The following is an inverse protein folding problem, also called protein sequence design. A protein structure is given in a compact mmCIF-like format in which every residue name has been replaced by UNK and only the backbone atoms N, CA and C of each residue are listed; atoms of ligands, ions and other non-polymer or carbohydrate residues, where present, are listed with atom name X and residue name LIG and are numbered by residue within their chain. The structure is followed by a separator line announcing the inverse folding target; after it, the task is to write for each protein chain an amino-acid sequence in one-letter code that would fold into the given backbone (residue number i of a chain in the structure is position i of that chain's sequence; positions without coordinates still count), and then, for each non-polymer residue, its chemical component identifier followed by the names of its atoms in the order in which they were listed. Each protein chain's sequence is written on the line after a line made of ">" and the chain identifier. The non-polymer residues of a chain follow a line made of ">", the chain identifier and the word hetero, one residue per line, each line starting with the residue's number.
data_IF_514772256642
#
_entry.id   IF_514772256642
#
_cell.length_a   1.000
_cell.length_b   1.000
_cell.length_c   1.000
_cell.angle_alpha   90.00
_cell.angle_beta   90.00
_cell.angle_gamma   90.00
#
_symmetry.space_group_name_H-M   'P 1'
#
loop_
_entity.id
_entity.type
_entity.pdbx_description
1 polymer ?
#
# COMPACT_ATOMS: atom_id res chain seq x y z
N UNK A 1 -5.39 -16.00 16.07
CA UNK A 1 -5.10 -14.82 14.18
C UNK A 1 -4.57 -13.59 14.73
N UNK A 2 -3.06 -14.01 13.23
CA UNK A 2 -2.16 -12.90 13.36
C UNK A 2 -2.52 -12.01 13.00
N UNK A 3 -2.25 -10.78 13.93
CA UNK A 3 -2.65 -9.08 14.18
C UNK A 3 -1.36 -8.72 12.42
N UNK A 4 -2.70 -7.92 12.05
CA UNK A 4 -1.90 -7.11 10.71
C UNK A 4 -1.42 -5.78 10.77
N UNK A 5 -0.53 -5.59 10.06
CA UNK A 5 -0.30 -3.94 9.92
C UNK A 5 -0.64 -3.57 7.98
N UNK A 6 -1.74 -2.48 7.87
CA UNK A 6 -1.67 -2.42 6.31
C UNK A 6 -0.92 -1.11 5.98
N UNK A 7 -0.15 -1.29 4.89
CA UNK A 7 0.66 0.03 4.11
C UNK A 7 -0.33 0.23 2.93
N UNK A 8 -1.50 1.07 3.23
CA UNK A 8 -1.62 1.35 1.45
C UNK A 8 -0.85 2.63 0.82
N UNK A 9 -0.48 1.96 -0.37
CA UNK A 9 0.65 2.84 -1.22
C UNK A 9 -0.20 3.59 -2.23
N UNK A 10 0.26 5.10 -2.49
CA UNK A 10 -0.06 5.54 -4.02
C UNK A 10 1.04 4.99 -4.73
N UNK A 11 0.86 5.37 -6.47
CA UNK A 11 1.96 5.12 -7.54
C UNK A 11 3.22 5.84 -7.47
N UNK A 12 3.04 7.03 -6.60
CA UNK A 12 4.32 7.61 -6.44
C UNK A 12 5.13 7.88 -5.15
N UNK A 13 4.45 6.74 -4.16
CA UNK A 13 5.02 6.71 -2.76
C UNK A 13 6.49 5.67 -2.98
N UNK A 14 7.34 5.79 -2.08
CA UNK A 14 8.25 5.15 -1.68
C UNK A 14 8.32 3.72 -0.82
N UNK A 15 8.28 2.78 -0.40
CA UNK A 15 8.22 1.63 0.44
C UNK A 15 8.94 1.92 1.44
N UNK A 16 10.39 2.61 1.09
CA UNK A 16 11.39 3.42 1.83
C UNK A 16 10.43 4.31 2.95
N UNK A 17 10.10 4.83 2.43
CA UNK A 17 9.29 6.15 3.42
C UNK A 17 8.41 5.04 4.34
N UNK A 18 8.10 4.26 4.45
CA UNK A 18 6.98 3.78 5.13
C UNK A 18 7.65 2.94 6.48
N UNK A 19 8.91 2.35 5.62
CA UNK A 19 9.68 1.27 6.60
C UNK A 19 10.19 1.60 7.91
N UNK A 20 10.86 2.91 8.10
CA UNK A 20 11.25 3.34 9.97
C UNK A 20 10.01 3.50 10.61
N UNK A 21 8.64 3.65 10.14
CA UNK A 21 7.46 3.50 11.19
C UNK A 21 6.90 2.16 11.15
N UNK A 22 6.76 1.29 10.08
CA UNK A 22 6.91 0.05 10.36
C UNK A 22 7.60 -0.47 11.11
N UNK A 23 8.92 -0.07 11.56
CA UNK A 23 9.81 -0.70 12.37
C UNK A 23 9.09 -0.53 13.91
N UNK A 24 8.98 0.85 13.93
CA UNK A 24 8.51 1.29 14.89
C UNK A 24 7.27 0.60 15.64
N UNK A 25 6.13 0.38 14.95
CA UNK A 25 4.96 -0.57 15.11
C UNK A 25 5.12 -2.02 14.98
N UNK A 26 5.56 -2.76 14.42
CA UNK A 26 5.65 -4.09 14.13
C UNK A 26 6.23 -4.84 15.36
N UNK A 27 5.87 -6.14 15.58
CA UNK A 27 6.21 -7.15 16.43
C UNK A 27 6.53 -8.47 15.39
N UNK A 28 7.24 -9.50 16.27
CA UNK A 28 7.32 -10.76 16.04
C UNK A 28 5.99 -11.39 15.71
N UNK A 29 5.76 -11.93 14.91
CA UNK A 29 4.44 -12.86 14.54
C UNK A 29 3.61 -12.02 13.88
N UNK A 30 3.50 -10.56 13.78
CA UNK A 30 2.72 -9.73 13.07
C UNK A 30 2.87 -9.91 11.23
N UNK A 31 1.83 -9.85 10.83
CA UNK A 31 2.19 -9.54 9.00
C UNK A 31 2.17 -8.27 8.43
N UNK A 32 3.06 -7.52 7.75
CA UNK A 32 2.84 -6.28 7.32
C UNK A 32 2.33 -6.67 5.94
N UNK A 33 1.41 -5.84 5.29
CA UNK A 33 0.73 -5.97 3.82
C UNK A 33 0.86 -4.91 3.44
N UNK A 34 1.75 -4.43 2.34
CA UNK A 34 1.83 -3.78 1.32
C UNK A 34 0.72 -3.57 0.05
N UNK A 35 0.01 -2.32 0.23
CA UNK A 35 -1.05 -2.18 -0.66
C UNK A 35 -0.69 -1.58 -1.70
N UNK A 36 -0.11 -2.26 -3.02
CA UNK A 36 0.61 -1.28 -4.28
C UNK A 36 -0.68 -0.98 -4.94
N UNK A 37 -0.76 0.00 -6.08
CA UNK A 37 -1.76 0.05 -6.65
C UNK A 37 -1.70 -0.75 -8.13
N UNK A 38 -2.06 -0.95 -8.73
CA UNK A 38 -2.27 -1.73 -9.56
C UNK A 38 -2.14 -0.54 -11.40
N UNK A 39 -0.85 -0.64 -12.02
CA UNK A 39 -0.79 0.16 -12.89
C UNK A 39 -1.45 0.40 -13.88
N UNK A 40 -2.93 0.39 -13.79
CA UNK A 40 -3.82 0.54 -14.74
C UNK A 40 -4.03 2.57 -14.89
N UNK A 41 -3.00 2.49 -16.11
CA UNK A 41 -3.08 3.94 -16.58
C UNK A 41 -3.67 3.83 -17.80
N UNK A 42 -5.24 4.18 -18.27
CA UNK A 42 -5.10 5.64 -19.17
C UNK A 42 -5.17 4.98 -20.55
N UNK A 43 -5.46 3.64 -20.45
CA UNK A 43 -5.85 3.38 -22.03
C UNK A 43 -7.11 3.97 -22.58
N UNK A 44 -6.96 4.76 -23.27
CA UNK A 44 -8.28 5.10 -23.97
C UNK A 44 -7.81 4.94 -25.13
N UNK A 45 -8.62 4.07 -25.84
CA UNK A 45 -8.50 2.96 -27.24
C UNK A 45 -8.73 4.15 -27.80
N UNK A 46 -7.98 4.69 -28.90
CA UNK A 46 -8.53 5.62 -29.97
C UNK A 46 -8.30 4.22 -31.08
N UNK A 47 -9.51 3.91 -31.91
CA UNK A 47 -9.59 2.80 -32.77
C UNK A 47 -8.61 2.75 -34.27
N UNK A 48 -7.57 3.98 -34.47
CA UNK A 48 -7.15 4.30 -35.11
C UNK A 48 -5.91 3.45 -35.66
N UNK A 49 -5.24 3.08 -34.66
CA UNK A 49 -3.87 1.81 -34.90
C UNK A 49 -4.23 0.65 -34.76
N UNK A 50 -4.86 -0.13 -35.45
CA UNK A 50 -5.54 -1.42 -35.27
C UNK A 50 -4.28 -2.19 -36.33
N UNK A 51 -3.04 -2.19 -36.64
CA UNK A 51 -1.82 -2.85 -37.18
C UNK A 51 -1.26 -3.83 -36.69
N UNK A 52 0.23 -4.49 -37.82
CA UNK A 52 0.74 -5.31 -37.41
C UNK A 52 1.67 -5.31 -35.80
N UNK A 53 2.09 -3.84 -35.82
CA UNK A 53 2.73 -3.16 -34.21
C UNK A 53 1.67 -4.13 -33.31
N UNK A 54 0.31 -4.25 -32.97
CA UNK A 54 -0.13 -4.99 -32.15
C UNK A 54 0.10 -5.87 -31.67
N UNK A 55 0.83 -6.47 -32.31
CA UNK A 55 1.28 -8.21 -31.62
C UNK A 55 2.22 -8.15 -30.20
N UNK A 56 3.14 -7.74 -30.64
CA UNK A 56 4.55 -6.87 -29.76
C UNK A 56 3.88 -5.99 -28.97
N UNK A 57 3.37 -4.84 -29.15
CA UNK A 57 2.73 -4.20 -28.10
C UNK A 57 1.66 -4.74 -27.57
N UNK A 58 0.87 -5.45 -27.74
CA UNK A 58 0.09 -6.43 -27.07
C UNK A 58 0.77 -7.26 -26.11
N UNK A 59 1.61 -7.67 -26.41
CA UNK A 59 2.76 -8.75 -25.70
C UNK A 59 3.24 -8.18 -24.46
N UNK A 60 3.38 -6.69 -24.67
CA UNK A 60 4.15 -5.67 -23.92
C UNK A 60 3.28 -5.67 -23.00
N UNK A 61 1.91 -5.13 -23.58
CA UNK A 61 0.99 -4.99 -22.51
C UNK A 61 0.16 -5.77 -22.22
N UNK A 62 0.14 -7.25 -22.63
CA UNK A 62 0.04 -8.23 -21.75
C UNK A 62 0.86 -8.15 -21.03
N UNK A 63 1.81 -8.16 -20.94
CA UNK A 63 3.25 -7.95 -19.83
C UNK A 63 2.89 -7.10 -18.82
N UNK A 64 2.41 -5.85 -19.41
CA UNK A 64 2.45 -4.85 -18.66
C UNK A 64 0.88 -4.73 -18.05
N UNK A 65 0.09 -5.33 -17.83
CA UNK A 65 -0.93 -5.89 -17.36
C UNK A 65 -1.25 -7.18 -17.15
N UNK A 66 0.06 -8.08 -16.89
CA UNK A 66 -0.26 -9.04 -16.46
C UNK A 66 0.04 -9.02 -15.09
N UNK A 67 -1.15 -9.15 -14.39
CA UNK A 67 -1.02 -9.54 -12.62
C UNK A 67 -0.09 -9.99 -11.95
N UNK A 68 0.42 -11.08 -12.40
CA UNK A 68 1.65 -12.04 -11.91
C UNK A 68 2.63 -10.69 -11.81
N UNK A 69 3.14 -10.56 -13.33
CA UNK A 69 3.99 -9.59 -13.48
C UNK A 69 4.25 -8.57 -12.82
N UNK A 70 3.36 -7.44 -12.52
CA UNK A 70 3.20 -6.48 -11.63
C UNK A 70 3.40 -6.66 -10.19
N UNK A 71 2.57 -8.16 -9.71
CA UNK A 71 2.91 -8.58 -8.23
C UNK A 71 4.06 -9.05 -7.88
N UNK A 72 4.86 -9.74 -8.70
CA UNK A 72 6.42 -9.62 -8.84
C UNK A 72 7.26 -8.80 -8.47
N UNK A 73 7.04 -8.05 -9.79
CA UNK A 73 7.99 -6.22 -9.54
C UNK A 73 7.34 -5.50 -7.93
N UNK A 74 6.62 -5.87 -7.56
CA UNK A 74 5.84 -5.00 -6.46
C UNK A 74 6.53 -5.62 -5.49
N UNK A 75 6.27 -6.91 -5.24
CA UNK A 75 7.38 -8.02 -4.23
C UNK A 75 8.49 -7.51 -4.48
N UNK A 76 9.47 -7.37 -5.17
CA UNK A 76 10.68 -7.21 -5.62
C UNK A 76 11.40 -5.61 -5.31
N UNK A 77 10.34 -5.02 -5.60
CA UNK A 77 10.63 -3.78 -4.74
C UNK A 77 10.21 -3.65 -3.48
N UNK A 78 9.54 -3.95 -2.35
CA UNK A 78 9.49 -4.33 -0.94
C UNK A 78 10.41 -5.17 -0.80
N UNK A 79 10.93 -5.80 -1.09
CA UNK A 79 12.02 -6.78 -0.49
C UNK A 79 13.29 -6.00 -0.60
N UNK A 80 13.56 -5.44 -2.01
CA UNK A 80 14.68 -4.47 -1.94
C UNK A 80 14.64 -3.40 -0.70
N UNK A 81 13.62 -2.73 -0.46
CA UNK A 81 13.30 -1.64 0.70
C UNK A 81 13.74 -2.19 1.42
N UNK A 82 12.74 -3.52 2.00
CA UNK A 82 12.61 -4.03 3.51
C UNK A 82 13.80 -4.81 4.10
N UNK A 83 15.48 -4.77 3.09
CA UNK A 83 16.53 -5.16 3.54
C UNK A 83 16.72 -4.39 4.83
N UNK A 84 16.90 -3.29 4.82
CA UNK A 84 17.12 -2.62 6.00
C UNK A 84 15.97 -3.31 7.46
N UNK A 85 15.44 -3.60 7.47
CA UNK A 85 14.14 -4.11 8.40
C UNK A 85 15.35 -5.03 9.31
N UNK A 86 15.17 -4.23 10.54
CA UNK A 86 16.19 -5.04 11.59
C UNK A 86 15.35 -5.93 12.75
N UNK A 87 13.84 -5.51 12.26
CA UNK A 87 12.93 -6.51 13.04
C UNK A 87 12.75 -7.57 12.53
N UNK A 88 13.25 -8.92 13.61
CA UNK A 88 13.18 -10.39 12.69
C UNK A 88 11.16 -10.87 13.48
N UNK A 89 11.17 -12.08 12.44
CA UNK A 89 9.64 -12.58 13.17
C UNK A 89 8.16 -11.83 12.21
N UNK A 90 8.87 -10.70 11.29
CA UNK A 90 7.83 -9.92 10.84
C UNK A 90 7.69 -10.99 9.17
N UNK A 91 6.21 -11.42 8.84
CA UNK A 91 5.62 -11.55 7.62
C UNK A 91 5.30 -10.66 6.96
N UNK A 92 6.04 -10.87 5.74
CA UNK A 92 6.20 -9.06 5.07
C UNK A 92 5.11 -9.59 3.59
N UNK A 93 4.05 -9.65 3.19
CA UNK A 93 3.42 -9.71 1.65
C UNK A 93 2.99 -8.21 1.23
N UNK A 94 2.54 -8.43 0.23
CA UNK A 94 2.20 -8.09 -1.32
C UNK A 94 0.83 -8.15 -1.52
N UNK A 95 0.57 -7.15 -1.50
CA UNK A 95 -1.57 -7.32 -2.13
C UNK A 95 -1.61 -5.80 -3.23
N UNK A 96 -2.11 -6.34 -3.83
CA UNK A 96 -2.38 -5.42 -5.35
C UNK A 96 -3.79 -4.77 -5.25
N UNK A 97 -3.71 -3.79 -5.11
CA UNK A 97 -5.02 -3.26 -5.97
C UNK A 97 -5.37 -1.99 -7.51
N UNK A 98 -6.49 -2.54 -7.68
CA UNK A 98 -7.17 -1.97 -8.98
C UNK A 98 -8.37 -0.84 -8.52
N UNK A 99 -8.14 0.29 -8.77
CA UNK A 99 -9.21 1.10 -8.64
C UNK A 99 -9.33 1.76 -7.36
N UNK A 100 -10.14 2.06 -6.40
CA UNK A 100 -10.45 3.05 -5.39
C UNK A 100 -9.37 2.63 -4.54
N UNK A 101 -8.42 3.06 -3.95
CA UNK A 101 -7.79 2.93 -2.62
C UNK A 101 -8.78 2.70 -1.47
N UNK A 102 -9.54 3.47 -0.88
CA UNK A 102 -10.34 3.40 -0.14
C UNK A 102 -11.37 1.98 -0.10
N UNK A 103 -11.80 1.40 -1.62
CA UNK A 103 -12.65 0.59 -1.42
C UNK A 103 -11.68 -0.91 -1.19
N UNK A 104 -10.03 -0.70 -1.45
CA UNK A 104 -9.07 -1.91 -1.38
C UNK A 104 -9.17 -1.86 0.55
N UNK A 105 -8.91 -0.64 1.10
CA UNK A 105 -8.41 -0.65 2.40
C UNK A 105 -9.84 -1.36 3.26
N UNK A 106 -10.95 -1.23 2.76
CA UNK A 106 -12.20 -1.74 3.41
C UNK A 106 -12.53 -3.07 3.13
N UNK A 107 -12.07 -3.67 1.91
CA UNK A 107 -12.28 -4.99 1.58
C UNK A 107 -11.01 -6.10 2.85
N UNK A 108 -10.11 -5.26 3.27
CA UNK A 108 -8.87 -5.63 3.84
C UNK A 108 -9.48 -5.43 5.34
N UNK A 109 -10.39 -4.71 5.90
CA UNK A 109 -10.57 -4.19 7.28
C UNK A 109 -11.77 -4.97 7.34
N UNK A 110 -12.40 -5.54 6.71
CA UNK A 110 -13.73 -6.15 6.68
C UNK A 110 -14.12 -7.53 7.31
N UNK A 111 -12.27 -8.09 7.21
CA UNK A 111 -11.83 -9.42 8.10
C UNK A 111 -11.64 -9.11 9.58
N UNK A 112 -11.42 -8.11 10.20
CA UNK A 112 -11.07 -7.43 11.37
C UNK A 112 -9.88 -8.26 12.13
N UNK A 113 -9.23 -8.54 10.75
CA UNK A 113 -7.63 -8.57 11.17
C UNK A 113 -6.46 -7.78 11.80
N UNK A 114 -6.92 -6.43 10.58
CA UNK A 114 -6.06 -5.60 10.36
C UNK A 114 -6.14 -4.13 12.03
N UNK A 115 -4.60 -4.64 12.63
CA UNK A 115 -4.77 -4.03 13.87
C UNK A 115 -4.38 -2.51 13.97
N UNK A 116 -3.50 -1.75 12.22
CA UNK A 116 -3.26 -1.03 12.21
C UNK A 116 -3.16 -0.52 10.90
N UNK A 117 -3.53 0.26 10.34
CA UNK A 117 -3.29 1.17 8.80
C UNK A 117 -2.14 2.21 9.37
N UNK A 118 -1.11 2.08 8.31
CA UNK A 118 0.00 3.17 8.15
C UNK A 118 0.24 4.16 7.04
N UNK A 119 0.06 4.55 6.83
CA UNK A 119 -0.21 6.18 5.46
C UNK A 119 -0.07 7.78 5.81
N UNK A 120 0.35 7.76 4.39
CA UNK A 120 0.85 9.28 4.44
C UNK A 120 -0.17 9.92 4.84
N UNK A 121 -0.13 11.44 5.26
CA UNK A 121 -1.00 12.13 5.83
C UNK A 121 -2.23 12.71 4.73
N UNK A 122 -2.05 12.88 3.86
CA UNK A 122 -3.15 13.02 2.47
C UNK A 122 -4.31 11.95 2.04
N UNK A 123 -3.51 10.60 2.27
CA UNK A 123 -4.41 9.13 2.23
C UNK A 123 -5.41 9.51 3.43
N UNK A 124 -4.49 9.64 4.39
CA UNK A 124 -4.95 8.95 6.31
C UNK A 124 -6.47 9.78 6.32
N UNK A 125 -6.52 10.94 5.67
CA UNK A 125 -7.81 11.49 6.24
C UNK A 125 -8.60 11.07 4.91
N UNK A 126 -8.68 10.48 4.22
CA UNK A 126 -9.61 9.94 3.07
C UNK A 126 -9.97 8.61 3.39
N UNK A 127 -9.03 8.11 4.20
CA UNK A 127 -9.52 6.17 4.58
C UNK A 127 -10.11 7.04 5.90
N UNK A 128 -9.34 8.10 6.83
CA UNK A 128 -10.38 7.99 7.78
C UNK A 128 -11.62 8.26 8.05
N UNK A 129 -11.99 8.75 6.72
CA UNK A 129 -13.45 8.85 6.40
C UNK A 129 -14.08 7.84 6.44
N UNK A 130 -13.43 6.59 5.56
CA UNK A 130 -14.04 5.40 5.43
C UNK A 130 -14.47 4.22 6.23
N UNK A 131 -13.69 4.64 7.16
CA UNK A 131 -13.44 3.53 8.67
C UNK A 131 -14.60 4.13 9.75
N UNK A 132 -14.49 5.48 9.47
CA UNK A 132 -15.21 5.55 10.97
C UNK A 132 -16.42 6.53 10.12
N UNK A 133 -16.74 6.80 9.11
CA UNK A 133 -17.52 7.71 8.82
C UNK A 133 -17.91 9.13 9.02
N UNK A 134 -16.55 9.35 9.36
CA UNK A 134 -16.20 10.93 10.16
C UNK A 134 -15.01 11.54 9.37
N UNK A 135 -15.40 12.76 8.98
CA UNK A 135 -14.14 13.81 8.54
C UNK A 135 -12.96 13.66 9.20
N UNK A 136 -12.86 13.68 10.43
CA UNK A 136 -11.66 13.86 10.89
C UNK A 136 -10.74 12.66 11.70
N UNK A 137 -9.47 12.58 11.23
CA UNK A 137 -8.56 12.27 11.87
C UNK A 137 -8.56 11.51 13.42
N UNK A 138 -8.77 12.93 14.08
CA UNK A 138 -8.68 12.54 15.58
C UNK A 138 -9.84 11.69 16.04
N UNK A 139 -10.55 11.27 15.39
CA UNK A 139 -11.88 10.24 16.14
C UNK A 139 -11.26 8.57 15.47
N UNK A 140 -10.17 8.70 15.49
CA UNK A 140 -9.72 7.56 14.46
C UNK A 140 -8.75 6.55 15.62
N UNK A 141 -8.44 7.68 16.83
CA UNK A 141 -7.22 7.29 17.68
C UNK A 141 -8.24 6.87 18.96
N UNK A 142 -9.45 7.50 18.77
CA UNK A 142 -10.64 7.39 20.07
C UNK A 142 -11.58 6.13 20.59
N UNK A 143 -11.69 5.51 18.99
CA UNK A 143 -12.93 4.42 19.32
C UNK A 143 -11.87 2.71 19.18
N UNK A 144 -12.20 2.34 20.42
CA UNK A 144 -11.38 0.93 20.40
C UNK A 144 -11.57 -0.02 19.83
N UNK A 145 -13.14 -0.06 18.59
CA UNK A 145 -13.45 -1.26 18.01
C UNK A 145 -12.89 -1.11 16.56
N UNK A 146 -12.07 -0.27 16.01
CA UNK A 146 -11.63 0.13 14.79
C UNK A 146 -9.98 -0.21 14.37
N UNK A 147 -9.68 -0.16 13.11
CA UNK A 147 -7.99 -0.64 12.97
C UNK A 147 -7.13 0.98 13.74
N UNK A 148 -5.88 1.07 14.59
CA UNK A 148 -5.38 2.52 14.84
C UNK A 148 -5.12 2.96 13.10
N UNK A 149 -4.91 4.17 13.16
CA UNK A 149 -4.35 4.63 11.86
C UNK A 149 -3.12 5.39 12.26
N UNK A 150 -2.30 5.25 11.95
CA UNK A 150 -0.71 5.66 12.20
C UNK A 150 -0.76 6.48 11.14
N UNK A 151 -0.54 7.79 11.07
CA UNK A 151 -0.22 8.87 9.81
C UNK A 151 1.00 9.99 9.77
N UNK A 152 1.66 9.06 8.55
CA UNK A 152 2.94 9.57 8.14
C UNK A 152 3.34 11.29 7.79
N UNK A 153 3.77 11.90 8.23
CA UNK A 153 3.94 13.19 7.23
C UNK A 153 5.10 13.28 6.58
N UNK A 154 5.13 13.47 5.44
CA UNK A 154 6.48 14.01 4.76
C UNK A 154 7.23 15.24 4.80
N UNK A 155 8.23 15.13 6.34
CA UNK A 155 8.67 16.56 6.58
C UNK A 155 9.81 16.15 7.94
N UNK A 156 10.31 14.80 7.94
CA UNK A 156 11.66 14.69 8.92
C UNK A 156 12.43 13.34 8.71
N UNK A 157 13.54 13.53 7.04
CA UNK A 157 14.14 12.63 6.95
C UNK A 157 14.77 13.19 8.80
N UNK A 158 15.32 12.24 9.14
CA UNK A 158 15.79 12.40 10.39
C UNK A 158 17.24 12.54 10.02
N UNK A 159 17.53 14.18 10.47
CA UNK A 159 19.09 14.21 10.12
C UNK A 159 19.85 13.26 10.91
N UNK A 160 20.92 13.16 10.46
CA UNK A 160 22.13 12.02 10.74
C UNK A 160 22.51 13.10 12.35
N UNK A 161 22.45 12.67 13.54
CA UNK A 161 23.10 13.29 14.70
C UNK A 161 24.42 13.80 14.17
N UNK A 162 25.24 14.72 13.78
CA UNK A 162 26.68 14.91 14.14
C UNK A 162 26.71 15.50 15.59
#
# INVERSE_FOLDING_TARGET
>A
MHKKILVPMRRNDRPEDFIPYVEKVARPGMKVVFMVPYPLDGFRWSHAEFGRKMIEEAKRLVNYYSWDANLQKAKDRISRASRSLTVTGIELDVDLYAGSIRKAVRDHTAKNDVQMIVTRTGIGERIAAVLNGSNSVSDLFKRPALSAVLLIYPGLAAKPAM
#
